data_IF_706319108215
#
_entry.id   IF_706319108215
#
_cell.length_a   1.000
_cell.length_b   1.000
_cell.length_c   1.000
_cell.angle_alpha   90.00
_cell.angle_beta   90.00
_cell.angle_gamma   90.00
#
_symmetry.space_group_name_H-M   'P 1'
#
loop_
_entity.id
_entity.type
_entity.pdbx_description
1 polymer ?
#
# COMPACT_ATOMS: atom_id res chain seq x y z
N UNK A 1 11.99 -20.79 19.28
CA UNK A 1 10.99 -20.21 19.11
C UNK A 1 11.56 -19.52 17.51
N UNK A 2 10.58 -20.61 16.65
CA UNK A 2 11.31 -20.30 15.45
C UNK A 2 10.77 -21.10 14.31
N UNK A 3 9.61 -20.55 13.41
CA UNK A 3 9.23 -21.10 12.42
C UNK A 3 8.17 -20.91 11.99
N UNK A 4 6.79 -20.72 12.63
CA UNK A 4 5.64 -20.39 12.37
C UNK A 4 5.05 -18.84 11.85
N UNK A 5 6.02 -17.84 12.44
CA UNK A 5 5.51 -16.71 11.95
C UNK A 5 5.24 -16.19 10.79
N UNK A 6 6.03 -16.89 9.49
CA UNK A 6 6.58 -16.89 8.59
C UNK A 6 5.24 -17.50 7.44
N UNK A 7 4.20 -17.58 7.98
CA UNK A 7 3.23 -18.46 7.65
C UNK A 7 1.85 -17.91 7.89
N UNK A 8 2.00 -16.99 8.29
CA UNK A 8 0.87 -16.03 9.09
C UNK A 8 0.23 -15.30 8.17
N UNK A 9 -0.78 -16.06 7.13
CA UNK A 9 -1.49 -15.25 6.33
C UNK A 9 -2.70 -13.88 6.80
N UNK A 10 -2.41 -13.54 8.00
CA UNK A 10 -2.69 -12.36 8.29
C UNK A 10 -1.91 -11.35 8.67
N UNK A 11 -0.46 -12.09 9.00
CA UNK A 11 0.64 -11.34 9.26
C UNK A 11 0.85 -10.98 8.23
N UNK A 12 0.99 -11.94 6.81
CA UNK A 12 1.78 -11.35 5.70
C UNK A 12 0.54 -10.05 4.97
N UNK A 13 -0.93 -10.39 5.40
CA UNK A 13 -2.05 -9.29 4.79
C UNK A 13 -1.64 -7.93 5.11
N UNK A 14 -1.12 -8.14 6.65
CA UNK A 14 -0.65 -6.85 7.85
C UNK A 14 0.48 -5.81 6.95
N UNK A 15 1.68 -7.01 6.69
CA UNK A 15 2.59 -6.64 6.08
C UNK A 15 2.43 -5.91 4.32
N UNK A 16 1.60 -6.39 3.10
CA UNK A 16 0.58 -5.79 2.28
C UNK A 16 0.30 -4.54 2.39
N UNK A 17 -0.50 -4.57 3.67
CA UNK A 17 -1.41 -3.24 3.54
C UNK A 17 -0.48 -1.90 3.93
N UNK A 18 0.66 -2.70 4.83
CA UNK A 18 1.78 -1.58 5.57
C UNK A 18 2.09 -1.15 3.77
N UNK A 19 3.02 -2.13 3.36
CA UNK A 19 3.79 -1.53 2.02
C UNK A 19 3.10 -0.66 1.09
N UNK A 20 1.58 -1.24 0.46
CA UNK A 20 1.18 -0.80 0.08
C UNK A 20 0.96 1.15 0.82
N UNK A 21 0.33 1.42 1.86
CA UNK A 21 -0.03 2.29 2.54
C UNK A 21 1.22 3.52 2.53
N UNK A 22 2.48 2.70 2.69
CA UNK A 22 4.05 3.22 2.64
C UNK A 22 4.53 4.17 0.77
N UNK A 23 4.03 2.92 0.33
CA UNK A 23 3.56 3.25 -1.03
C UNK A 23 3.06 4.81 -1.89
N UNK A 24 2.01 4.68 -1.17
CA UNK A 24 1.00 5.74 -1.58
C UNK A 24 1.72 6.64 -1.19
N UNK A 25 2.05 6.77 0.42
CA UNK A 25 2.53 8.36 0.96
C UNK A 25 3.91 8.87 0.17
N UNK A 26 4.78 7.38 0.03
CA UNK A 26 6.38 8.23 -1.04
C UNK A 26 6.24 8.65 -2.08
N UNK A 27 4.71 7.98 -2.72
CA UNK A 27 4.61 8.76 -4.36
C UNK A 27 4.14 10.19 -4.13
N UNK A 28 3.11 10.49 -2.55
CA UNK A 28 2.59 11.99 -2.18
C UNK A 28 4.04 12.99 -2.48
N UNK A 29 5.14 12.61 -1.81
CA UNK A 29 6.67 13.09 -2.22
C UNK A 29 6.92 13.22 -3.55
N UNK A 30 6.72 11.93 -4.63
CA UNK A 30 7.26 12.21 -6.06
C UNK A 30 6.32 12.98 -6.53
N UNK A 31 5.50 12.83 -6.50
CA UNK A 31 4.51 13.54 -7.36
C UNK A 31 4.63 15.00 -7.46
N UNK A 32 5.73 15.91 -6.13
CA UNK A 32 5.92 16.77 -5.62
C UNK A 32 7.43 17.09 -6.52
N UNK A 33 7.79 16.30 -6.59
CA UNK A 33 9.58 16.21 -7.15
C UNK A 33 9.40 16.08 -8.96
N UNK A 34 8.01 15.76 -9.44
CA UNK A 34 7.96 15.57 -10.49
C UNK A 34 7.20 17.18 -11.29
N UNK A 35 7.54 18.15 -10.55
CA UNK A 35 6.06 19.15 -10.88
C UNK A 35 6.82 19.83 -12.10
N UNK A 36 6.26 19.39 -13.30
CA UNK A 36 6.35 20.31 -14.09
C UNK A 36 6.62 19.53 -15.65
N UNK A 37 6.96 17.81 -15.01
CA UNK A 37 6.09 16.28 -16.14
C UNK A 37 5.24 15.82 -15.77
N UNK A 38 4.22 16.51 -17.02
CA UNK A 38 3.30 15.71 -16.42
C UNK A 38 2.68 14.62 -16.84
N UNK A 39 3.37 13.53 -17.88
CA UNK A 39 3.29 12.44 -17.67
C UNK A 39 3.80 11.97 -16.70
N UNK A 40 4.86 11.82 -16.01
CA UNK A 40 5.36 11.42 -14.91
C UNK A 40 4.40 11.56 -13.43
N UNK A 41 4.18 12.91 -13.08
CA UNK A 41 3.11 13.29 -12.05
C UNK A 41 1.81 12.51 -12.21
N UNK A 42 1.19 12.48 -13.23
CA UNK A 42 0.05 11.67 -13.81
C UNK A 42 0.45 9.66 -13.55
N UNK A 43 1.52 9.69 -13.95
CA UNK A 43 1.91 8.69 -13.37
C UNK A 43 1.98 7.74 -12.07
N UNK A 44 2.81 8.83 -11.36
CA UNK A 44 2.82 8.54 -9.76
C UNK A 44 1.76 8.89 -9.24
N UNK A 45 0.80 9.41 -9.48
CA UNK A 45 -1.05 9.76 -8.85
C UNK A 45 -1.72 8.37 -9.11
N UNK A 46 -1.46 8.07 -10.41
CA UNK A 46 -2.09 6.75 -10.87
C UNK A 46 -1.22 5.89 -9.54
N UNK A 47 -0.60 6.00 -9.60
CA UNK A 47 0.37 4.74 -8.45
C UNK A 47 -0.28 4.71 -6.99
N UNK A 48 -0.22 5.91 -6.62
CA UNK A 48 -0.77 6.42 -5.03
C UNK A 48 -2.27 6.19 -4.97
N UNK A 49 -3.23 6.57 -5.85
CA UNK A 49 -4.82 5.97 -5.51
C UNK A 49 -4.63 4.62 -5.61
N UNK A 50 -3.78 3.53 -6.71
CA UNK A 50 -3.60 1.95 -6.85
C UNK A 50 -4.02 1.41 -5.26
N UNK A 51 -2.68 2.41 -4.53
CA UNK A 51 -2.18 1.46 -3.51
C UNK A 51 -2.97 2.17 -2.77
N UNK A 52 -3.54 3.60 -2.66
CA UNK A 52 -4.64 3.77 -1.45
C UNK A 52 -5.97 2.77 -1.56
N UNK A 53 -6.65 2.11 -2.57
CA UNK A 53 -7.31 0.97 -2.96
C UNK A 53 -7.00 -0.09 -2.44
N UNK A 54 -5.93 -0.49 -2.88
CA UNK A 54 -5.23 -1.85 -2.23
C UNK A 54 -5.34 -1.94 -0.66
N UNK A 55 -5.23 -0.86 0.20
CA UNK A 55 -4.81 -0.19 1.21
C UNK A 55 -6.73 -0.41 1.79
N UNK A 56 -7.47 -0.08 1.46
CA UNK A 56 -8.89 0.28 2.25
C UNK A 56 -9.48 -1.79 2.03
N UNK A 57 -9.17 -2.01 0.47
CA UNK A 57 -9.70 -3.44 0.18
C UNK A 57 -8.97 -4.37 0.94
N UNK A 58 -7.52 -4.47 1.48
CA UNK A 58 -6.82 -5.13 2.66
C UNK A 58 -7.41 -5.13 4.21
N UNK A 59 -7.56 -3.67 4.33
CA UNK A 59 -8.10 -3.22 5.54
C UNK A 59 -9.37 -3.92 5.80
N UNK A 60 -10.43 -3.87 4.80
CA UNK A 60 -11.46 -4.74 5.04
C UNK A 60 -11.56 -6.31 4.85
N UNK A 61 -10.70 -6.74 4.18
CA UNK A 61 -10.16 -8.11 4.14
C UNK A 61 -9.53 -8.61 5.58
N UNK A 62 -9.04 -8.06 6.89
CA UNK A 62 -8.77 -7.79 7.46
C UNK A 62 -9.70 -7.71 8.59
N UNK A 63 -10.44 -7.10 8.28
CA UNK A 63 -11.90 -6.99 9.39
C UNK A 63 -12.74 -8.01 9.56
N UNK A 64 -12.84 -8.35 8.38
CA UNK A 64 -13.56 -9.79 8.13
C UNK A 64 -13.12 -10.89 8.91
N UNK A 65 -11.93 -10.64 8.84
CA UNK A 65 -11.29 -12.05 9.50
C UNK A 65 -10.58 -12.25 10.94
N UNK A 66 -10.91 -10.90 11.89
CA UNK A 66 -11.23 -10.69 13.15
C UNK A 66 -12.41 -10.69 13.65
N UNK A 67 -13.98 -10.76 12.76
CA UNK A 67 -14.49 -11.18 13.38
C UNK A 67 -15.28 -12.70 13.77
#
# INVERSE_FOLDING_TARGET
MSKDLLKDKEYDLVSVIYNASQAADTCRQYIQDAKGDQEVERFFNDVADSNAELVQKGKDLLKNRLQ
#
